data_IF_821490168654
#
_entry.id   IF_821490168654
#
_cell.length_a   1.000
_cell.length_b   1.000
_cell.length_c   1.000
_cell.angle_alpha   90.00
_cell.angle_beta   90.00
_cell.angle_gamma   90.00
#
_symmetry.space_group_name_H-M   'P 1'
#
loop_
_entity.id
_entity.type
_entity.pdbx_description
1 polymer ?
#
# COMPACT_ATOMS: atom_id res chain seq x y z
N UNK A 1 17.00 -50.41 13.66
CA UNK A 1 17.33 -49.17 12.62
C UNK A 1 18.35 -48.91 13.30
N UNK A 2 18.87 -48.25 14.22
CA UNK A 2 20.25 -47.93 14.97
C UNK A 2 21.45 -48.39 14.14
N UNK A 3 21.32 -49.86 13.42
CA UNK A 3 22.64 -49.63 12.82
C UNK A 3 22.80 -48.77 11.70
N UNK A 4 21.76 -49.00 10.79
CA UNK A 4 21.35 -48.40 9.61
C UNK A 4 21.83 -46.72 9.34
N UNK A 5 21.55 -45.99 10.35
CA UNK A 5 21.70 -44.45 10.83
C UNK A 5 23.39 -44.83 10.65
N UNK A 6 24.34 -45.38 11.35
CA UNK A 6 25.83 -45.38 11.64
C UNK A 6 26.04 -46.04 10.35
N UNK A 7 25.84 -46.97 9.47
CA UNK A 7 26.74 -46.95 8.43
C UNK A 7 25.99 -46.05 7.43
N UNK A 8 24.98 -45.39 7.50
CA UNK A 8 25.16 -44.01 6.22
C UNK A 8 25.71 -42.72 6.62
N UNK A 9 26.17 -42.91 8.17
CA UNK A 9 26.66 -42.08 8.54
C UNK A 9 28.22 -41.58 7.79
N UNK A 10 29.00 -43.04 8.14
CA UNK A 10 29.93 -43.80 7.63
C UNK A 10 30.51 -43.80 6.37
N UNK A 11 29.29 -43.85 5.45
CA UNK A 11 29.08 -43.47 4.45
C UNK A 11 28.94 -42.18 3.57
N UNK A 12 28.82 -41.22 4.18
CA UNK A 12 28.83 -39.77 3.92
C UNK A 12 29.86 -39.10 4.54
N UNK A 13 30.56 -39.68 5.48
CA UNK A 13 31.90 -39.43 6.01
C UNK A 13 33.02 -39.85 5.25
N UNK A 14 32.56 -40.83 4.64
CA UNK A 14 33.94 -41.65 3.55
C UNK A 14 33.98 -40.74 2.29
N UNK A 15 32.75 -40.27 1.53
CA UNK A 15 32.57 -39.48 0.05
C UNK A 15 32.06 -38.00 0.57
N UNK A 16 33.49 -37.45 1.51
CA UNK A 16 32.96 -35.87 1.45
C UNK A 16 32.63 -35.04 0.71
N UNK A 17 33.59 -34.83 -0.79
CA UNK A 17 33.67 -34.18 -1.25
C UNK A 17 32.26 -34.17 -2.19
N UNK A 18 31.87 -35.55 -2.59
CA UNK A 18 30.53 -35.41 -3.29
C UNK A 18 29.02 -35.51 -2.62
N UNK A 19 29.15 -35.69 -0.96
CA UNK A 19 28.59 -35.45 0.13
C UNK A 19 28.61 -34.06 0.16
N UNK A 20 29.19 -33.12 0.50
CA UNK A 20 29.25 -31.71 0.02
C UNK A 20 28.86 -31.00 -0.56
N UNK A 21 29.03 -31.47 -2.22
CA UNK A 21 28.58 -31.08 -3.44
C UNK A 21 27.00 -31.01 -3.75
N UNK A 22 26.51 -32.21 -2.67
CA UNK A 22 25.06 -32.46 -2.93
C UNK A 22 24.16 -31.95 -1.52
N UNK A 23 25.24 -31.81 -0.69
CA UNK A 23 24.26 -31.23 0.42
C UNK A 23 24.41 -29.51 0.09
N UNK A 24 25.32 -29.44 -0.58
CA UNK A 24 25.54 -27.47 -1.13
C UNK A 24 24.41 -27.05 -2.46
N UNK A 25 24.17 -28.01 -3.09
CA UNK A 25 23.11 -27.60 -4.40
C UNK A 25 22.03 -28.27 -3.24
N UNK A 26 21.49 -28.98 -2.83
CA UNK A 26 20.19 -29.17 -1.85
C UNK A 26 20.12 -28.00 -0.84
N UNK A 27 21.32 -27.41 -0.12
CA UNK A 27 21.17 -26.02 0.40
C UNK A 27 20.62 -24.69 0.02
N UNK A 28 20.99 -24.61 -1.29
CA UNK A 28 21.13 -23.50 -2.51
C UNK A 28 20.00 -23.58 -3.29
N UNK A 29 19.28 -25.04 -3.41
CA UNK A 29 17.72 -24.96 -3.91
C UNK A 29 16.71 -24.74 -3.15
N UNK A 30 17.07 -24.81 -2.01
CA UNK A 30 16.11 -24.70 -0.55
C UNK A 30 16.26 -23.42 -0.18
N UNK A 31 17.06 -23.06 -0.30
CA UNK A 31 17.61 -20.99 0.01
C UNK A 31 16.59 -20.62 -0.57
N UNK A 32 16.35 -20.79 -1.98
CA UNK A 32 16.35 -20.28 -3.39
C UNK A 32 14.80 -20.13 -3.28
N UNK A 33 13.79 -21.61 -3.62
CA UNK A 33 12.69 -22.02 -2.69
C UNK A 33 12.34 -20.80 -1.66
N UNK A 34 12.92 -20.96 -0.82
CA UNK A 34 12.45 -20.27 0.43
C UNK A 34 12.29 -19.06 0.70
N UNK A 35 13.65 -18.46 -0.04
CA UNK A 35 13.32 -16.73 -0.26
C UNK A 35 12.28 -16.54 -0.78
N UNK A 36 11.98 -17.48 -2.22
CA UNK A 36 10.49 -16.60 -3.22
C UNK A 36 8.99 -16.94 -2.71
N UNK A 37 9.15 -18.42 -2.14
CA UNK A 37 8.16 -18.34 -0.82
C UNK A 37 7.81 -17.18 -0.15
N UNK A 38 8.95 -16.52 0.21
CA UNK A 38 9.32 -15.15 1.78
C UNK A 38 8.36 -13.89 0.99
N UNK A 39 9.01 -13.83 -0.70
CA UNK A 39 8.89 -12.55 -1.05
C UNK A 39 7.46 -12.74 -1.19
N UNK A 40 6.59 -14.02 -2.09
CA UNK A 40 5.35 -13.89 -2.35
C UNK A 40 4.70 -13.36 -1.20
N UNK A 41 4.61 -13.96 -0.13
CA UNK A 41 4.34 -13.92 1.61
C UNK A 41 4.13 -12.46 1.98
N UNK A 42 5.39 -11.84 1.60
CA UNK A 42 5.80 -10.24 1.70
C UNK A 42 4.76 -9.90 0.86
N UNK A 43 4.22 -9.73 -0.62
CA UNK A 43 3.93 -8.89 -1.45
C UNK A 43 2.51 -9.22 -0.81
N UNK A 44 2.35 -10.64 -0.60
CA UNK A 44 0.50 -10.68 -0.66
C UNK A 44 0.22 -10.08 1.34
N UNK A 45 0.85 -9.90 1.90
CA UNK A 45 0.89 -9.11 3.41
C UNK A 45 0.72 -7.64 3.14
N UNK A 46 0.76 -6.91 1.93
CA UNK A 46 0.78 -5.55 2.00
C UNK A 46 -0.63 -5.12 1.86
N UNK A 47 -1.47 -5.93 1.62
CA UNK A 47 -2.77 -5.44 0.92
C UNK A 47 -3.77 -6.08 2.32
N UNK A 48 -3.21 -6.60 3.21
CA UNK A 48 -4.67 -7.04 4.34
C UNK A 48 -4.41 -6.18 6.03
N UNK A 49 -3.69 -5.30 5.78
CA UNK A 49 -3.84 -4.91 7.16
C UNK A 49 -4.90 -3.76 7.38
N UNK A 50 -6.10 -3.72 5.92
CA UNK A 50 -7.11 -3.32 6.42
C UNK A 50 -8.05 -4.32 7.10
N UNK A 51 -9.16 -3.72 8.11
CA UNK A 51 -9.80 -4.55 8.55
C UNK A 51 -10.69 -5.25 7.26
N UNK A 52 -11.17 -5.02 6.92
CA UNK A 52 -12.32 -5.58 5.70
C UNK A 52 -11.15 -5.70 4.34
N UNK A 53 -9.85 -5.84 4.51
CA UNK A 53 -9.24 -6.06 3.18
C UNK A 53 -10.05 -6.86 1.88
N UNK A 54 -10.17 -8.31 2.63
CA UNK A 54 -10.52 -9.00 1.51
C UNK A 54 -12.40 -9.05 0.80
N UNK A 55 -12.88 -7.87 1.55
CA UNK A 55 -14.12 -7.15 0.53
C UNK A 55 -14.20 -5.96 0.48
N UNK A 56 -12.82 -5.00 0.30
CA UNK A 56 -12.25 -3.86 -0.79
C UNK A 56 -12.11 -4.27 -2.07
N UNK A 57 -12.96 -4.17 -3.41
CA UNK A 57 -12.51 -3.78 -4.59
C UNK A 57 -11.99 -2.54 -5.24
N UNK A 58 -10.99 -2.84 -5.82
CA UNK A 58 -10.17 -1.71 -6.61
C UNK A 58 -11.16 -1.68 -8.15
N UNK A 59 -11.68 -0.98 -8.73
CA UNK A 59 -11.94 -0.49 -10.02
C UNK A 59 -10.66 0.60 -10.27
N UNK A 60 -9.83 -0.07 -10.64
CA UNK A 60 -8.52 0.45 -11.52
C UNK A 60 -8.74 0.94 -13.41
N UNK A 61 -8.76 2.25 -13.51
CA UNK A 61 -8.25 2.33 -14.88
C UNK A 61 -6.84 2.20 -15.20
N UNK A 62 -6.64 1.63 -16.17
CA UNK A 62 -5.39 1.27 -16.30
C UNK A 62 -5.43 2.28 -17.56
N UNK A 63 -4.22 3.22 -17.26
CA UNK A 63 -3.53 3.73 -18.05
C UNK A 63 -2.46 2.91 -19.43
N UNK A 64 -2.97 2.42 -20.31
CA UNK A 64 -2.45 1.57 -20.88
C UNK A 64 -1.84 2.75 -21.84
N UNK A 65 -0.60 3.55 -22.14
CA UNK A 65 -0.32 3.64 -24.17
C UNK A 65 0.41 2.94 -24.62
N UNK A 66 -0.67 2.42 -25.83
CA UNK A 66 0.42 1.19 -26.79
C UNK A 66 -0.44 -0.01 -26.40
N UNK A 67 -1.08 -0.56 -26.92
CA UNK A 67 -1.55 -1.83 -27.10
C UNK A 67 -2.32 -2.51 -25.84
N UNK A 68 -3.57 -2.89 -26.14
CA UNK A 68 -4.82 -3.52 -25.58
C UNK A 68 -5.82 -2.11 -24.94
N UNK A 69 -7.17 -2.52 -25.67
CA UNK A 69 -8.21 -1.69 -25.51
C UNK A 69 -8.85 -1.82 -23.71
N UNK A 70 -8.50 -0.13 -23.43
CA UNK A 70 -8.71 0.44 -22.03
C UNK A 70 -10.59 0.48 -21.91
N UNK A 71 -11.16 -0.33 -20.75
CA UNK A 71 -12.63 0.44 -20.66
C UNK A 71 -12.08 1.59 -20.04
N UNK A 72 -12.09 2.39 -20.27
CA UNK A 72 -12.15 3.54 -19.77
C UNK A 72 -13.15 4.22 -19.15
N UNK A 73 -14.09 4.46 -18.41
CA UNK A 73 -15.22 5.56 -18.54
C UNK A 73 -15.24 5.97 -19.46
N UNK A 74 -16.26 6.74 -19.82
CA UNK A 74 -16.48 8.01 -20.43
C UNK A 74 -16.11 9.15 -20.05
N UNK A 75 -15.69 9.95 -20.52
CA UNK A 75 -15.31 11.49 -19.77
C UNK A 75 -14.12 11.94 -18.41
N UNK A 76 -13.91 10.53 -18.39
CA UNK A 76 -13.54 10.47 -16.18
C UNK A 76 -12.64 11.69 -16.19
N UNK A 77 -11.60 12.61 -17.31
CA UNK A 77 -10.55 12.68 -17.04
C UNK A 77 -11.05 14.53 -17.01
N UNK A 78 -12.32 14.66 -17.66
CA UNK A 78 -13.52 15.90 -17.45
C UNK A 78 -14.65 16.11 -16.95
N UNK A 79 -14.61 14.55 -15.89
CA UNK A 79 -15.56 15.18 -15.33
C UNK A 79 -15.55 16.00 -14.07
N UNK A 80 -16.32 16.73 -13.90
CA UNK A 80 -16.66 17.49 -12.77
C UNK A 80 -16.58 16.85 -11.23
N UNK A 81 -16.42 17.75 -9.95
CA UNK A 81 -16.41 16.88 -8.84
C UNK A 81 -17.70 16.27 -8.61
N UNK A 82 -18.90 16.93 -9.56
CA UNK A 82 -20.57 16.02 -8.67
C UNK A 82 -20.17 15.27 -9.91
N UNK A 83 -19.96 15.18 -11.09
CA UNK A 83 -19.95 14.21 -12.11
C UNK A 83 -19.74 12.98 -11.37
N UNK A 84 -18.33 12.71 -10.56
CA UNK A 84 -17.70 11.68 -10.29
C UNK A 84 -18.52 11.34 -8.77
N UNK A 85 -18.99 12.33 -7.81
CA UNK A 85 -19.74 11.70 -7.06
C UNK A 85 -20.95 11.31 -7.75
N UNK A 86 -21.87 11.66 -8.44
CA UNK A 86 -23.08 10.76 -8.82
C UNK A 86 -22.42 9.40 -9.54
N UNK A 87 -21.41 9.00 -9.93
CA UNK A 87 -20.99 7.82 -10.54
C UNK A 87 -20.82 6.98 -9.46
N UNK A 88 -20.43 7.88 -8.39
CA UNK A 88 -19.49 7.01 -6.89
C UNK A 88 -21.29 6.45 -6.39
N UNK A 89 -22.56 7.52 -6.35
CA UNK A 89 -23.72 6.99 -5.51
C UNK A 89 -24.25 6.21 -6.47
N UNK A 90 -24.00 6.01 -7.26
CA UNK A 90 -24.84 4.69 -8.54
C UNK A 90 -23.96 3.60 -8.33
N UNK A 91 -22.64 3.60 -7.69
CA UNK A 91 -21.76 2.05 -7.12
C UNK A 91 -22.60 1.79 -5.87
N UNK A 92 -22.50 2.87 -5.27
CA UNK A 92 -23.10 2.57 -3.60
C UNK A 92 -24.75 1.91 -3.52
N UNK A 93 -25.69 2.57 -4.66
CA UNK A 93 -26.54 2.24 -4.66
C UNK A 93 -26.58 1.00 -5.47
N UNK A 94 -25.96 0.18 -6.14
CA UNK A 94 -25.77 -1.65 -6.38
C UNK A 94 -25.72 -2.40 -4.87
N UNK A 95 -26.48 -3.52 -5.21
CA UNK A 95 -26.47 -4.60 -4.37
C UNK A 95 -25.52 -5.23 -4.12
N UNK A 96 -25.35 -4.70 -3.01
CA UNK A 96 -23.85 -5.19 -1.83
C UNK A 96 -22.84 -4.86 -1.63
N UNK A 97 -22.95 -3.66 -2.10
CA UNK A 97 -21.94 -2.51 -2.01
C UNK A 97 -22.39 -1.33 -0.74
N UNK A 98 -21.47 -1.59 0.23
CA UNK A 98 -21.89 -1.00 1.59
C UNK A 98 -20.97 0.35 1.67
N UNK A 99 -19.93 1.02 0.89
CA UNK A 99 -19.53 2.44 0.52
C UNK A 99 -18.44 2.15 -0.76
N UNK A 100 -18.38 3.11 -1.31
CA UNK A 100 -17.67 3.55 -2.78
C UNK A 100 -16.42 4.74 -1.97
N UNK A 101 -15.17 4.63 -2.34
CA UNK A 101 -14.39 5.53 -2.63
C UNK A 101 -13.82 5.59 -3.72
N UNK A 102 -13.23 7.22 -4.21
CA UNK A 102 -12.39 7.67 -4.95
C UNK A 102 -11.08 8.17 -4.43
N UNK A 103 -10.16 7.47 -4.95
CA UNK A 103 -8.79 8.29 -4.77
C UNK A 103 -7.84 8.41 -6.18
N UNK A 104 -7.02 9.56 -6.25
CA UNK A 104 -6.18 9.46 -7.29
C UNK A 104 -4.47 9.09 -6.16
N UNK A 105 -3.63 8.57 -6.90
CA UNK A 105 -2.28 8.79 -6.75
C UNK A 105 -1.52 9.42 -7.44
N UNK A 106 -0.05 9.78 -7.12
CA UNK A 106 0.91 10.95 -7.67
C UNK A 106 1.94 10.58 -7.45
N UNK A 107 2.79 9.60 -8.15
CA UNK A 107 4.30 9.58 -7.86
C UNK A 107 5.21 10.80 -7.92
N UNK A 108 4.48 11.80 -8.62
CA UNK A 108 5.22 12.94 -9.23
C UNK A 108 6.01 13.71 -7.73
N UNK A 109 7.02 13.94 -7.71
CA UNK A 109 7.38 14.68 -6.44
C UNK A 109 6.83 15.57 -6.33
N UNK A 110 6.28 16.62 -5.04
CA UNK A 110 5.56 17.36 -5.11
C UNK A 110 6.25 18.27 -4.13
N UNK A 111 6.21 19.33 -3.53
CA UNK A 111 6.95 20.20 -2.47
C UNK A 111 6.08 20.38 -1.54
N UNK A 112 5.83 20.20 -0.53
CA UNK A 112 5.21 20.65 1.39
C UNK A 112 6.19 21.17 1.93
N UNK A 113 5.19 22.28 2.72
CA UNK A 113 5.93 23.00 3.22
C UNK A 113 5.00 23.67 3.98
N UNK A 114 5.83 23.80 5.46
CA UNK A 114 4.93 24.07 6.86
C UNK A 114 6.10 24.48 8.04
N UNK A 115 5.83 25.37 8.79
CA UNK A 115 6.68 25.84 9.71
C UNK A 115 7.99 26.49 9.67
N UNK A 116 8.09 26.86 8.81
CA UNK A 116 9.60 27.30 7.46
C UNK A 116 10.38 25.85 7.32
N UNK A 117 9.96 24.82 7.53
CA UNK A 117 10.48 23.89 6.76
C UNK A 117 9.66 23.26 5.14
N UNK A 118 10.07 23.18 3.91
CA UNK A 118 10.29 22.70 2.89
C UNK A 118 11.21 20.76 2.48
N UNK A 119 9.98 20.23 2.28
CA UNK A 119 10.41 19.00 1.90
C UNK A 119 9.57 18.46 0.34
N UNK A 120 10.24 17.71 -0.42
CA UNK A 120 9.92 16.79 -1.17
C UNK A 120 9.16 15.70 -0.89
N UNK A 121 7.53 15.46 -1.42
CA UNK A 121 6.90 14.23 -0.94
C UNK A 121 6.42 13.79 -2.09
N UNK A 122 6.70 12.18 -1.98
CA UNK A 122 5.99 11.11 -3.50
C UNK A 122 5.03 10.81 -2.67
N UNK A 123 4.06 9.75 -3.68
CA UNK A 123 3.55 8.80 -3.32
C UNK A 123 2.06 9.50 -2.87
N UNK A 124 1.33 11.17 -3.27
CA UNK A 124 0.50 11.75 -2.92
C UNK A 124 -0.71 10.87 -3.33
N UNK A 125 -1.36 10.99 -2.29
CA UNK A 125 -3.49 10.36 -2.29
C UNK A 125 -3.82 11.77 -2.35
N UNK A 126 -4.91 11.99 -3.02
CA UNK A 126 -5.76 12.95 -3.13
C UNK A 126 -7.57 11.92 -3.05
N UNK A 127 -8.32 12.57 -2.71
CA UNK A 127 -9.80 11.90 -2.65
C UNK A 127 -10.95 13.38 -2.23
N UNK A 128 -11.56 13.38 -3.20
CA UNK A 128 -12.92 13.84 -3.12
C UNK A 128 -14.08 13.16 -2.57
N UNK A 129 -13.87 12.22 -1.91
CA UNK A 129 -14.55 11.23 -1.26
C UNK A 129 -14.38 10.90 -0.12
N UNK A 130 -13.61 12.22 1.30
CA UNK A 130 -12.98 11.82 2.48
C UNK A 130 -13.81 11.21 3.32
N UNK A 131 -15.33 11.18 3.52
CA UNK A 131 -16.51 10.49 3.94
C UNK A 131 -16.05 8.82 3.81
N UNK A 132 -16.20 8.53 2.60
CA UNK A 132 -16.41 6.99 2.11
C UNK A 132 -14.86 6.89 2.38
N UNK A 133 -14.01 7.40 1.64
CA UNK A 133 -12.33 6.90 1.98
C UNK A 133 -11.98 6.82 3.65
N UNK A 134 -12.61 6.80 4.49
CA UNK A 134 -12.46 6.98 5.74
C UNK A 134 -12.91 5.72 6.01
N UNK A 135 -14.27 5.17 5.61
CA UNK A 135 -14.96 4.14 6.04
C UNK A 135 -14.83 2.85 5.42
N UNK A 136 -13.70 2.87 4.14
CA UNK A 136 -13.25 1.75 3.56
C UNK A 136 -11.95 1.48 4.10
N UNK A 137 -11.15 2.64 4.26
CA UNK A 137 -9.76 2.24 4.47
C UNK A 137 -9.58 2.87 6.22
N UNK A 138 -8.65 1.61 7.11
CA UNK A 138 -8.46 1.53 8.09
C UNK A 138 -7.55 1.33 8.68
N UNK A 139 -6.36 2.93 8.44
CA UNK A 139 -4.98 3.00 9.08
C UNK A 139 -5.44 3.26 10.24
N UNK A 140 -4.21 2.87 11.24
CA UNK A 140 -3.93 3.58 12.74
C UNK A 140 -3.58 4.92 12.19
N UNK A 141 -4.22 6.14 13.24
CA UNK A 141 -3.82 7.29 13.31
C UNK A 141 -3.15 7.32 14.64
N UNK A 142 -2.16 8.03 14.69
CA UNK A 142 -1.07 8.12 15.53
C UNK A 142 -2.11 9.71 16.47
N UNK A 143 -2.19 10.51 15.50
CA UNK A 143 -3.08 11.84 16.52
C UNK A 143 -3.81 12.07 15.28
N UNK A 144 -5.85 12.84 15.63
CA UNK A 144 -6.18 13.25 15.18
C UNK A 144 -7.11 11.83 14.89
N UNK A 145 -8.16 12.08 14.19
CA UNK A 145 -9.41 11.05 14.21
C UNK A 145 -9.83 11.26 12.41
N UNK A 146 -10.26 10.31 11.93
CA UNK A 146 -11.00 10.20 10.28
C UNK A 146 -12.27 11.15 10.42
N UNK A 147 -12.89 10.99 10.86
CA UNK A 147 -13.72 12.10 11.14
C UNK A 147 -13.43 13.23 10.88
N UNK A 148 -12.47 13.90 11.43
CA UNK A 148 -11.92 15.37 11.36
C UNK A 148 -11.24 15.43 9.73
N UNK A 149 -11.00 14.44 8.88
CA UNK A 149 -10.61 14.38 8.01
C UNK A 149 -11.55 14.26 7.11
N UNK A 150 -12.90 13.59 7.12
CA UNK A 150 -13.79 13.68 6.74
C UNK A 150 -14.88 14.54 6.62
N UNK A 151 -15.23 15.62 8.06
CA UNK A 151 -15.95 16.65 7.70
C UNK A 151 -15.25 18.34 7.89
N UNK A 152 -14.06 18.06 5.79
CA UNK A 152 -13.57 18.73 5.54
C UNK A 152 -13.32 19.01 4.36
N UNK A 153 -12.79 20.41 3.49
CA UNK A 153 -12.06 20.22 2.35
C UNK A 153 -10.83 21.05 3.09
N UNK A 154 -9.57 20.68 1.81
CA UNK A 154 -8.46 21.09 2.38
C UNK A 154 -7.82 20.47 3.20
N UNK A 155 -7.95 19.44 4.15
CA UNK A 155 -7.18 18.54 4.76
C UNK A 155 -6.31 17.74 4.50
N UNK A 156 -5.50 17.40 5.36
CA UNK A 156 -5.00 16.28 5.18
C UNK A 156 -3.98 15.23 6.11
N UNK A 157 -3.87 14.09 6.30
CA UNK A 157 -3.55 13.22 6.51
C UNK A 157 -1.41 13.02 6.18
N UNK A 158 -0.63 13.41 7.33
CA UNK A 158 0.36 12.95 7.59
C UNK A 158 1.09 11.89 7.37
N UNK A 159 2.14 11.10 6.91
CA UNK A 159 2.57 9.67 7.66
C UNK A 159 3.40 10.76 8.93
N UNK A 160 3.99 9.71 9.95
CA UNK A 160 5.07 9.61 11.15
C UNK A 160 6.41 10.75 10.44
N UNK A 161 6.51 10.17 9.37
CA UNK A 161 7.56 10.86 8.80
C UNK A 161 7.88 11.89 8.50
N UNK A 162 6.63 12.27 7.43
CA UNK A 162 6.51 13.65 7.15
C UNK A 162 6.05 14.50 7.84
N UNK A 163 5.48 14.93 9.00
CA UNK A 163 5.43 15.20 9.91
C UNK A 163 6.00 15.36 10.71
N UNK A 164 7.49 14.47 11.41
CA UNK A 164 8.54 14.73 11.88
C UNK A 164 9.70 15.43 11.32
N UNK A 165 9.34 15.23 10.02
CA UNK A 165 10.66 16.09 9.04
C UNK A 165 9.99 17.96 9.25
N UNK A 166 8.64 17.62 8.82
CA UNK A 166 7.74 19.48 9.20
C UNK A 166 7.86 19.82 10.37
N UNK A 167 7.77 18.79 11.20
CA UNK A 167 7.02 19.66 12.55
C UNK A 167 8.07 19.23 13.71
N UNK A 168 9.32 18.45 13.61
CA UNK A 168 9.64 17.77 14.59
C UNK A 168 9.37 16.26 15.27
N UNK A 169 9.93 16.33 16.42
CA UNK A 169 9.16 14.82 16.78
C UNK A 169 8.55 14.88 17.87
N UNK A 170 8.22 16.14 18.37
CA UNK A 170 6.76 16.06 18.42
C UNK A 170 5.71 16.17 17.43
N UNK A 171 5.17 15.25 17.31
CA UNK A 171 4.42 14.93 16.17
C UNK A 171 2.81 15.33 16.17
N UNK A 172 2.70 15.98 17.51
CA UNK A 172 1.30 16.18 18.37
C UNK A 172 1.20 17.59 17.97
N UNK A 173 2.26 18.52 17.56
CA UNK A 173 2.14 19.61 17.15
C UNK A 173 1.73 19.60 15.46
N UNK A 174 1.79 18.81 15.11
CA UNK A 174 1.21 19.14 13.12
C UNK A 174 -0.24 18.91 13.45
N UNK A 175 -0.71 18.60 14.39
CA UNK A 175 -2.64 18.72 14.13
C UNK A 175 -3.15 19.99 13.85
N UNK A 176 -3.79 20.49 13.70
CA UNK A 176 -4.86 21.92 12.73
C UNK A 176 -3.75 22.71 12.12
N UNK A 177 -2.31 21.91 12.12
CA UNK A 177 -1.50 23.11 11.16
C UNK A 177 -1.66 23.49 9.85
N UNK A 178 -1.85 24.25 9.59
CA UNK A 178 -1.78 25.06 8.02
C UNK A 178 -0.23 24.25 7.23
N UNK A 179 -0.43 24.04 6.46
CA UNK A 179 0.30 22.93 5.03
C UNK A 179 0.60 23.45 4.05
N UNK A 180 1.51 24.02 3.27
CA UNK A 180 0.97 24.35 1.29
C UNK A 180 1.47 23.04 0.61
N UNK A 181 1.18 22.43 -0.08
CA UNK A 181 1.12 21.40 -0.93
C UNK A 181 1.43 21.45 -2.81
N UNK A 182 2.49 21.81 -3.16
CA UNK A 182 2.69 22.08 -4.49
C UNK A 182 3.29 23.29 -4.69
N UNK A 183 4.00 24.21 -5.50
CA UNK A 183 4.98 24.57 -6.32
C UNK A 183 3.72 26.50 -5.49
#
# INVERSE_FOLDING_TARGET
MQNNLKLAWRGYVRDRAFTGLNGLSLTIGLFVAYTAISYIRFELSYDTFHQNAKSVYRLIRTYRSQDYSVIGFANWDAATNQAQQQQLDALKNATGVVDAAQFITSDAPTFVEANGRRIQATNLLTTNTPGAFCSVFTWTLQQGTFQNFADGTNKAILTARIARNLFGDDVENAVQKRLKVGA
#
